data_IF_929691354920
#
_entry.id   IF_929691354920
#
_cell.length_a   1.000
_cell.length_b   1.000
_cell.length_c   1.000
_cell.angle_alpha   90.00
_cell.angle_beta   90.00
_cell.angle_gamma   90.00
#
_symmetry.space_group_name_H-M   'P 1'
#
loop_
_entity.id
_entity.type
_entity.pdbx_description
1 polymer ?
#
# COMPACT_ATOMS: atom_id res chain seq x y z
N UNK A 1 43.26 -31.54 22.41
CA UNK A 1 42.27 -30.17 22.11
C UNK A 1 40.93 -30.89 21.22
N UNK A 2 40.54 -30.35 22.32
CA UNK A 2 38.78 -31.62 21.66
C UNK A 2 38.27 -30.74 20.64
N UNK A 3 37.27 -32.03 19.90
CA UNK A 3 37.05 -31.43 18.70
C UNK A 3 35.56 -30.05 18.63
N UNK A 4 35.87 -29.11 17.59
CA UNK A 4 34.91 -28.37 16.99
C UNK A 4 33.82 -28.46 16.45
N UNK A 5 32.95 -28.02 17.10
CA UNK A 5 31.57 -28.30 16.05
C UNK A 5 30.58 -28.95 16.54
N UNK A 6 30.37 -30.06 17.75
CA UNK A 6 28.53 -30.80 17.99
C UNK A 6 27.78 -30.03 18.25
N UNK A 7 26.80 -29.35 17.02
CA UNK A 7 25.41 -28.98 17.31
C UNK A 7 24.71 -28.08 16.39
N UNK A 8 25.19 -27.37 15.25
CA UNK A 8 24.46 -26.49 14.40
C UNK A 8 23.98 -27.25 13.20
N UNK A 9 22.72 -28.07 13.42
CA UNK A 9 22.00 -27.84 12.42
C UNK A 9 22.22 -26.98 11.24
N UNK A 10 22.91 -26.55 9.94
CA UNK A 10 22.51 -26.02 9.20
C UNK A 10 21.25 -26.21 8.64
N UNK A 11 19.81 -25.17 8.79
CA UNK A 11 18.39 -25.47 8.15
C UNK A 11 18.92 -25.02 7.07
N UNK A 12 19.33 -25.99 6.11
CA UNK A 12 19.61 -25.63 4.27
C UNK A 12 17.69 -25.23 4.64
N UNK A 13 17.63 -24.10 3.33
CA UNK A 13 16.44 -23.83 3.24
C UNK A 13 15.43 -24.87 2.38
N UNK A 14 14.32 -25.10 1.91
CA UNK A 14 14.05 -25.99 0.84
C UNK A 14 14.10 -25.25 -0.61
N UNK A 15 14.33 -24.11 -0.30
CA UNK A 15 13.95 -23.28 -1.81
C UNK A 15 15.92 -22.84 -1.85
N UNK A 16 16.35 -22.52 -2.50
CA UNK A 16 17.67 -21.51 -3.17
C UNK A 16 17.17 -20.23 -2.49
N UNK A 17 18.63 -19.79 -1.66
CA UNK A 17 18.09 -18.02 -0.93
C UNK A 17 17.89 -17.26 -2.43
N UNK A 18 18.29 -17.40 -3.44
CA UNK A 18 17.68 -16.37 -4.90
C UNK A 18 16.57 -16.42 -4.99
N UNK A 19 15.61 -17.47 -5.19
CA UNK A 19 14.28 -17.94 -5.01
C UNK A 19 13.39 -17.00 -4.64
N UNK A 20 13.79 -17.00 -2.67
CA UNK A 20 12.85 -16.31 -1.85
C UNK A 20 13.14 -15.30 -1.93
N UNK A 21 15.00 -14.44 -1.98
CA UNK A 21 14.83 -13.33 -2.54
C UNK A 21 13.95 -12.78 -3.63
N UNK A 22 13.42 -13.50 -4.77
CA UNK A 22 12.82 -13.34 -5.85
C UNK A 22 11.49 -13.04 -5.50
N UNK A 23 10.65 -14.05 -4.88
CA UNK A 23 9.67 -14.00 -4.30
C UNK A 23 9.16 -12.91 -3.49
N UNK A 24 9.53 -12.56 -2.53
CA UNK A 24 9.94 -11.31 -1.42
C UNK A 24 9.82 -10.01 -2.20
N UNK A 25 10.46 -9.82 -3.25
CA UNK A 25 10.71 -8.91 -4.31
C UNK A 25 9.57 -8.60 -5.25
N UNK A 26 8.49 -10.25 -5.61
CA UNK A 26 7.78 -9.68 -6.31
C UNK A 26 6.10 -9.62 -5.69
N UNK A 27 6.49 -9.84 -4.07
CA UNK A 27 5.45 -9.88 -3.37
C UNK A 27 5.41 -8.64 -2.91
N UNK A 28 6.36 -7.85 -2.56
CA UNK A 28 6.81 -6.44 -1.98
C UNK A 28 6.21 -5.86 -3.47
N UNK A 29 6.51 -6.01 -4.50
CA UNK A 29 6.39 -4.97 -6.01
C UNK A 29 4.24 -4.97 -5.90
N UNK A 30 3.94 -6.27 -6.08
CA UNK A 30 2.45 -6.39 -6.05
C UNK A 30 1.70 -5.44 -4.70
N UNK A 31 2.36 -5.58 -3.90
CA UNK A 31 1.77 -4.67 -2.28
C UNK A 31 2.05 -3.44 -2.68
N UNK A 32 2.92 -2.79 -3.52
CA UNK A 32 3.16 -1.64 -3.97
C UNK A 32 2.38 -1.25 -4.85
N UNK A 33 1.80 -1.96 -6.20
CA UNK A 33 0.97 -1.59 -6.93
C UNK A 33 -0.58 -1.51 -6.25
N UNK A 34 -0.85 -2.40 -5.42
CA UNK A 34 -2.14 -2.42 -4.85
C UNK A 34 -2.15 -1.51 -3.92
N UNK A 35 -1.09 -0.79 -3.08
CA UNK A 35 -1.12 0.65 -2.59
C UNK A 35 -1.38 1.97 -3.56
N UNK A 36 -0.48 1.79 -4.52
CA UNK A 36 -0.80 2.66 -5.35
C UNK A 36 -2.08 3.06 -6.05
N UNK A 37 -2.92 2.12 -6.52
CA UNK A 37 -3.97 1.80 -6.86
C UNK A 37 -5.12 2.14 -6.07
N UNK A 38 -5.12 1.72 -4.57
CA UNK A 38 -6.45 2.36 -3.41
C UNK A 38 -5.81 3.99 -3.12
N UNK A 39 -4.68 4.57 -3.54
CA UNK A 39 -4.39 5.58 -3.16
C UNK A 39 -5.09 6.50 -4.21
N UNK A 40 -4.78 5.98 -5.58
CA UNK A 40 -5.37 6.79 -6.37
C UNK A 40 -6.84 6.81 -6.64
N UNK A 41 -7.62 6.09 -6.07
CA UNK A 41 -9.33 5.79 -5.84
C UNK A 41 -9.38 6.90 -4.56
N UNK A 42 -8.64 7.28 -3.65
CA UNK A 42 -8.80 8.09 -2.35
C UNK A 42 -8.81 9.44 -3.23
N UNK A 43 -7.95 9.37 -4.11
CA UNK A 43 -7.56 11.00 -4.30
C UNK A 43 -8.70 11.22 -5.46
N UNK A 44 -9.46 10.17 -6.37
CA UNK A 44 -11.19 10.48 -7.22
C UNK A 44 -11.81 10.64 -6.44
N UNK A 45 -12.15 10.09 -5.03
CA UNK A 45 -13.04 10.41 -4.09
C UNK A 45 -12.79 11.68 -3.31
N UNK A 46 -12.20 12.06 -2.91
CA UNK A 46 -11.77 13.43 -2.45
C UNK A 46 -11.99 14.15 -3.19
N UNK A 47 -11.24 14.26 -4.68
CA UNK A 47 -12.07 15.08 -5.87
C UNK A 47 -13.00 15.21 -5.85
N UNK A 48 -14.11 14.69 -5.80
CA UNK A 48 -15.46 14.07 -6.14
C UNK A 48 -16.39 14.71 -4.79
N UNK A 49 -15.41 14.90 -3.87
CA UNK A 49 -15.76 15.35 -2.32
C UNK A 49 -15.94 16.50 -2.52
N UNK A 50 -14.69 16.94 -3.09
CA UNK A 50 -14.64 18.74 -3.48
C UNK A 50 -15.48 19.74 -4.15
N UNK A 51 -16.00 19.07 -5.39
CA UNK A 51 -16.74 19.70 -6.27
C UNK A 51 -18.05 19.67 -5.75
N UNK A 52 -18.44 18.15 -4.60
CA UNK A 52 -19.96 18.29 -4.21
C UNK A 52 -19.99 19.76 -3.12
N UNK A 53 -18.76 19.73 -2.33
CA UNK A 53 -18.50 20.92 -0.90
C UNK A 53 -18.65 22.33 -1.81
N UNK A 54 -17.92 22.37 -3.05
CA UNK A 54 -18.12 23.64 -3.80
C UNK A 54 -19.31 24.25 -4.53
N UNK A 55 -20.20 23.10 -4.69
CA UNK A 55 -21.43 23.03 -5.41
C UNK A 55 -22.22 23.37 -3.73
N UNK A 56 -22.09 22.93 -2.77
CA UNK A 56 -23.22 22.96 -1.77
C UNK A 56 -22.52 24.38 -1.10
N UNK A 57 -21.54 25.34 -1.36
CA UNK A 57 -20.52 26.18 -0.70
C UNK A 57 -22.04 27.48 -1.71
N UNK A 58 -22.32 27.13 -2.49
CA UNK A 58 -22.54 27.86 -4.26
C UNK A 58 -24.20 28.15 -3.79
N UNK A 59 -24.95 26.73 -3.09
CA UNK A 59 -26.55 26.70 -2.95
C UNK A 59 -26.47 27.55 -1.50
N UNK A 60 -25.60 27.66 -0.78
CA UNK A 60 -25.50 28.16 0.63
C UNK A 60 -26.05 29.22 0.37
N UNK A 61 -24.87 30.36 -0.22
CA UNK A 61 -24.84 31.68 -0.57
C UNK A 61 -25.79 31.61 -1.58
N UNK A 62 -26.87 31.89 -2.26
CA UNK A 62 -27.56 31.61 -2.61
C UNK A 62 -28.77 32.07 -1.81
N UNK A 63 -29.17 30.76 -0.79
CA UNK A 63 -29.85 31.23 -0.05
C UNK A 63 -29.92 31.89 0.59
N UNK A 64 -28.73 32.23 1.44
CA UNK A 64 -28.51 33.42 2.06
C UNK A 64 -28.79 34.54 1.77
N UNK A 65 -28.76 35.08 0.12
CA UNK A 65 -29.31 36.23 -0.29
C UNK A 65 -30.25 36.25 -0.57
N UNK A 66 -31.61 35.57 -0.28
CA UNK A 66 -32.60 35.64 -0.17
C UNK A 66 -33.84 34.90 -1.06
N UNK A 67 -32.98 34.04 -2.05
CA UNK A 67 -33.53 33.57 -2.78
C UNK A 67 -33.96 34.11 -4.39
#
# INVERSE_FOLDING_TARGET
MSNLNSGVKYLTPRKPISQIAQERADMMEQQNVDLYEAVAGLFEELGAACEQITALEGRVATLEKGG
#
